data_IF_657219111692
#
_entry.id   IF_657219111692
#
_cell.length_a   1.000
_cell.length_b   1.000
_cell.length_c   1.000
_cell.angle_alpha   90.00
_cell.angle_beta   90.00
_cell.angle_gamma   90.00
#
_symmetry.space_group_name_H-M   'P 1'
#
loop_
_entity.id
_entity.type
_entity.pdbx_description
1 polymer ?
#
# COMPACT_ATOMS: atom_id res chain seq x y z
N UNK A 1 15.52 19.10 1.96
CA UNK A 1 15.83 17.80 2.86
C UNK A 1 15.30 16.61 3.10
N UNK A 2 13.93 16.55 2.94
CA UNK A 2 13.92 14.93 2.81
C UNK A 2 13.58 14.74 1.07
N UNK A 3 12.63 14.87 0.57
CA UNK A 3 13.09 15.41 -0.59
C UNK A 3 14.80 14.83 -1.35
N UNK A 4 15.33 15.25 -0.98
CA UNK A 4 16.83 15.29 -1.74
C UNK A 4 17.59 14.34 -0.95
N UNK A 5 17.30 13.76 0.31
CA UNK A 5 17.46 12.54 1.00
C UNK A 5 16.95 11.30 -0.07
N UNK A 6 15.72 11.57 -0.29
CA UNK A 6 14.87 10.68 -1.47
C UNK A 6 15.36 10.54 -2.46
N UNK A 7 15.77 11.45 -3.20
CA UNK A 7 16.48 11.71 -4.35
C UNK A 7 17.63 11.37 -4.53
N UNK A 8 18.60 11.01 -3.51
CA UNK A 8 19.74 10.65 -3.44
C UNK A 8 20.13 9.00 -2.74
N UNK A 9 18.82 8.35 -2.07
CA UNK A 9 18.33 7.21 -2.05
C UNK A 9 17.73 6.58 -2.92
N UNK A 10 17.29 7.26 -4.01
CA UNK A 10 16.59 6.28 -5.54
C UNK A 10 14.96 5.92 -5.04
N UNK A 11 14.70 6.45 -3.59
CA UNK A 11 13.33 6.07 -3.27
C UNK A 11 12.32 7.15 -3.41
N UNK A 12 11.17 7.30 -3.37
CA UNK A 12 10.03 8.07 -2.95
C UNK A 12 10.32 8.79 -1.66
N UNK A 13 10.18 9.97 -1.83
CA UNK A 13 10.26 10.70 -0.03
C UNK A 13 9.05 10.40 0.44
N UNK A 14 8.02 9.70 0.32
CA UNK A 14 6.86 9.07 1.14
C UNK A 14 7.66 8.18 2.11
N UNK A 15 8.42 7.00 1.32
CA UNK A 15 9.05 6.38 2.06
C UNK A 15 10.19 6.56 3.86
N UNK A 16 10.48 7.68 3.25
CA UNK A 16 11.39 8.36 4.50
C UNK A 16 10.53 9.03 5.77
N UNK A 17 9.35 8.50 5.61
CA UNK A 17 8.16 9.27 6.92
C UNK A 17 8.29 7.77 7.34
N UNK A 18 8.92 7.98 8.57
CA UNK A 18 9.01 6.48 9.53
C UNK A 18 7.68 6.81 10.63
N UNK A 19 7.33 7.79 10.72
CA UNK A 19 6.22 7.96 11.90
C UNK A 19 4.67 7.79 11.03
N UNK A 20 4.57 6.96 10.41
CA UNK A 20 2.86 6.63 10.43
C UNK A 20 1.92 6.52 11.75
N UNK A 21 2.63 6.77 13.05
CA UNK A 21 2.10 6.54 14.22
C UNK A 21 2.35 5.19 14.33
N UNK A 22 2.01 4.73 16.29
CA UNK A 22 2.17 3.78 16.56
C UNK A 22 1.41 3.20 16.96
N UNK A 23 -0.03 3.88 17.36
CA UNK A 23 -1.21 3.16 17.54
C UNK A 23 -2.60 3.46 16.93
N UNK A 24 -3.11 3.19 16.94
CA UNK A 24 -4.51 2.53 16.16
C UNK A 24 -5.09 3.48 15.81
N UNK A 25 -5.30 5.09 16.29
CA UNK A 25 -5.58 6.65 15.83
C UNK A 25 -4.52 6.75 14.48
N UNK A 26 -3.64 6.69 14.61
CA UNK A 26 -2.79 7.08 13.69
C UNK A 26 -2.41 6.10 12.49
N UNK A 27 -3.20 5.03 12.59
CA UNK A 27 -3.41 3.65 11.52
C UNK A 27 -4.38 4.51 11.07
N UNK A 28 -5.82 4.87 11.59
CA UNK A 28 -6.83 4.67 10.95
C UNK A 28 -6.83 6.31 10.23
N UNK A 29 -6.09 6.69 10.82
CA UNK A 29 -6.11 8.39 10.16
C UNK A 29 -5.58 7.73 8.67
N UNK A 30 -4.89 7.15 8.51
CA UNK A 30 -4.13 6.91 7.00
C UNK A 30 -5.00 6.22 6.18
N UNK A 31 -5.92 5.35 6.84
CA UNK A 31 -6.87 4.68 5.79
C UNK A 31 -8.05 6.20 5.42
N UNK A 32 -8.15 6.86 6.08
CA UNK A 32 -9.03 8.25 6.02
C UNK A 32 -8.58 8.81 4.88
N UNK A 33 -6.87 9.01 4.46
CA UNK A 33 -6.70 9.87 3.47
C UNK A 33 -6.79 8.65 2.31
N UNK A 34 -6.14 7.77 2.10
CA UNK A 34 -6.60 6.78 1.49
C UNK A 34 -8.02 6.62 0.59
N UNK A 35 -9.16 6.79 1.85
CA UNK A 35 -10.50 7.06 1.54
C UNK A 35 -10.78 7.93 0.16
N UNK A 36 -10.19 9.52 1.22
CA UNK A 36 -10.35 10.34 0.10
C UNK A 36 -9.55 10.48 -1.27
N UNK A 37 -8.52 9.95 -1.29
CA UNK A 37 -7.47 9.94 -2.04
C UNK A 37 -7.94 9.30 -3.21
N UNK A 38 -7.90 8.05 -2.94
CA UNK A 38 -8.68 7.04 -3.57
C UNK A 38 -10.11 6.20 -3.67
N UNK A 39 -11.06 6.85 -3.14
CA UNK A 39 -12.25 6.66 -2.41
C UNK A 39 -12.27 4.73 -2.19
N UNK A 40 -11.10 4.56 -1.49
CA UNK A 40 -10.85 3.44 -0.69
C UNK A 40 -12.06 3.22 0.40
N UNK A 41 -12.59 2.35 0.36
CA UNK A 41 -13.95 1.84 1.59
C UNK A 41 -13.76 0.55 2.32
N UNK A 42 -14.40 0.63 3.61
CA UNK A 42 -14.68 -0.62 3.93
C UNK A 42 -15.74 -1.30 3.78
N UNK A 43 -15.65 -2.43 3.59
CA UNK A 43 -16.90 -3.32 3.14
C UNK A 43 -16.95 -4.60 3.79
N UNK A 44 -17.93 -5.35 4.35
CA UNK A 44 -17.96 -6.52 5.23
C UNK A 44 -17.94 -7.47 4.19
N UNK A 45 -17.32 -8.47 4.58
CA UNK A 45 -17.33 -9.42 3.69
C UNK A 45 -17.41 -11.00 4.51
N UNK A 46 -18.46 -11.17 4.99
CA UNK A 46 -19.03 -12.34 5.43
C UNK A 46 -18.50 -11.56 7.25
N UNK A 47 -18.00 -12.27 7.84
CA UNK A 47 -17.42 -11.28 9.57
C UNK A 47 -16.22 -10.86 9.22
N UNK A 48 -16.27 -10.65 8.33
CA UNK A 48 -14.88 -10.07 8.41
C UNK A 48 -14.66 -8.03 7.73
N UNK A 49 -14.31 -7.20 7.99
CA UNK A 49 -14.15 -6.26 7.92
C UNK A 49 -12.58 -6.11 6.42
N UNK A 50 -12.82 -5.72 5.06
CA UNK A 50 -12.04 -5.61 4.21
C UNK A 50 -12.25 -3.97 3.64
N UNK A 51 -10.71 -3.44 3.05
CA UNK A 51 -10.60 -1.98 2.46
C UNK A 51 -11.15 -3.08 0.57
N UNK A 52 -11.59 -2.29 0.30
CA UNK A 52 -12.42 -2.54 -1.13
C UNK A 52 -12.13 -1.10 -1.94
N UNK A 53 -11.48 -1.24 -3.49
CA UNK A 53 -11.67 -0.45 -4.37
C UNK A 53 -12.63 -0.39 -5.28
N UNK A 54 -13.66 0.72 -5.37
CA UNK A 54 -14.53 0.60 -6.27
C UNK A 54 -14.62 0.26 -7.05
N UNK A 55 -15.51 -0.20 -8.22
CA UNK A 55 -15.84 -1.13 -8.96
C UNK A 55 -15.56 -0.10 -10.32
N UNK A 56 -15.79 1.04 -10.72
CA UNK A 56 -15.74 2.43 -11.37
C UNK A 56 -14.86 2.71 -11.00
N UNK A 57 -13.57 3.12 -11.35
CA UNK A 57 -12.35 3.41 -11.39
C UNK A 57 -12.39 5.09 -11.89
N UNK A 58 -12.43 6.31 -11.03
CA UNK A 58 -12.70 7.05 -11.66
C UNK A 58 -11.17 7.73 -12.42
N UNK A 59 -10.21 7.17 -12.27
CA UNK A 59 -8.46 8.38 -12.41
C UNK A 59 -7.63 6.92 -12.80
N UNK A 60 -6.60 7.60 -13.60
CA UNK A 60 -5.28 6.63 -13.77
C UNK A 60 -4.89 6.65 -12.16
N UNK A 61 -4.80 7.20 -11.56
CA UNK A 61 -4.33 7.00 -10.02
C UNK A 61 -4.72 5.94 -9.44
N UNK A 62 -6.31 5.91 -9.08
CA UNK A 62 -7.07 5.02 -8.88
C UNK A 62 -6.75 3.16 -9.84
N UNK A 63 -6.49 3.61 -10.86
CA UNK A 63 -5.88 2.18 -11.65
C UNK A 63 -4.46 1.43 -11.07
N UNK A 64 -3.61 2.64 -10.93
CA UNK A 64 -2.45 2.22 -10.76
C UNK A 64 -2.41 1.84 -9.61
N UNK A 65 -3.17 2.34 -7.84
CA UNK A 65 -3.63 1.58 -6.86
C UNK A 65 -4.14 0.13 -6.99
N UNK A 66 -4.89 0.16 -7.67
CA UNK A 66 -5.82 -1.04 -8.35
C UNK A 66 -4.78 -2.23 -8.67
N UNK A 67 -3.69 -1.52 -9.46
CA UNK A 67 -2.56 -2.49 -9.91
C UNK A 67 -1.83 -2.89 -9.10
N UNK A 68 -1.14 -1.88 -8.61
CA UNK A 68 -0.29 -2.27 -7.17
C UNK A 68 -0.72 -3.43 -6.06
N UNK A 69 -2.04 -3.20 -5.52
CA UNK A 69 -2.65 -3.91 -4.48
C UNK A 69 -2.92 -5.56 -5.06
N UNK A 70 -3.13 -5.59 -6.54
CA UNK A 70 -3.39 -6.54 -7.32
C UNK A 70 -1.78 -7.42 -7.52
N UNK A 71 -0.83 -7.06 -7.06
CA UNK A 71 0.75 -7.10 -7.21
C UNK A 71 0.99 -7.47 -5.71
N UNK A 72 0.42 -6.85 -5.06
CA UNK A 72 0.32 -7.11 -3.43
C UNK A 72 0.31 -8.62 -2.85
N UNK A 73 -1.11 -8.49 -3.28
CA UNK A 73 -1.63 -9.66 -3.04
C UNK A 73 -1.04 -10.83 -3.48
N UNK A 74 -0.67 -10.74 -5.15
CA UNK A 74 -0.01 -12.08 -5.71
C UNK A 74 1.24 -12.37 -4.73
N UNK A 75 2.07 -11.22 -4.17
CA UNK A 75 3.68 -11.37 -3.59
C UNK A 75 3.16 -11.80 -1.85
N UNK A 76 2.40 -11.63 -1.57
CA UNK A 76 1.77 -11.79 -0.10
C UNK A 76 1.60 -13.49 -0.50
N UNK A 77 0.12 -13.65 -1.22
CA UNK A 77 -0.13 -14.86 -1.19
C UNK A 77 1.61 -16.23 -1.52
N UNK A 78 2.26 -16.04 -2.56
CA UNK A 78 3.23 -16.60 -2.29
C UNK A 78 4.31 -16.49 -1.66
N UNK A 79 4.09 -15.63 -0.89
CA UNK A 79 5.24 -15.68 0.91
C UNK A 79 4.64 -16.79 1.65
N UNK A 80 3.11 -16.74 1.67
CA UNK A 80 2.64 -17.60 2.55
C UNK A 80 2.29 -19.36 2.07
N UNK A 81 2.94 -19.30 0.88
CA UNK A 81 2.33 -20.65 0.14
C UNK A 81 4.01 -21.08 0.14
N UNK A 82 5.29 -20.33 0.77
CA UNK A 82 6.75 -21.07 0.70
C UNK A 82 7.19 -20.34 -0.56
N UNK A 83 6.45 -19.92 -1.44
CA UNK A 83 7.23 -19.93 -3.17
C UNK A 83 7.92 -19.04 -3.07
N UNK A 84 8.38 -17.46 -1.77
CA UNK A 84 8.81 -16.27 -2.11
C UNK A 84 9.38 -16.11 -0.48
N UNK A 85 10.88 -16.13 -0.55
CA UNK A 85 11.23 -15.96 0.71
C UNK A 85 10.68 -14.34 1.13
N UNK A 86 10.83 -14.32 2.82
CA UNK A 86 10.51 -13.10 3.32
C UNK A 86 11.81 -11.53 3.21
N UNK A 87 13.29 -12.20 2.11
CA UNK A 87 13.98 -11.23 2.17
C UNK A 87 14.25 -10.64 0.36
N UNK A 88 13.69 -11.93 -0.25
CA UNK A 88 13.16 -11.80 -1.58
C UNK A 88 11.76 -10.88 -1.91
N UNK A 89 10.71 -10.78 -0.66
CA UNK A 89 9.28 -9.66 -0.16
C UNK A 89 9.76 -8.76 0.03
N UNK A 90 10.93 -8.37 0.65
CA UNK A 90 11.22 -7.15 1.43
C UNK A 90 11.42 -6.57 0.34
N UNK A 91 12.88 -7.00 0.13
CA UNK A 91 13.44 -6.49 -1.44
C UNK A 91 12.55 -5.95 -2.61
N UNK A 92 11.33 -6.65 -2.89
CA UNK A 92 10.30 -6.16 -4.04
C UNK A 92 10.03 -5.12 -3.49
N UNK A 93 9.14 -4.87 -2.67
CA UNK A 93 8.92 -3.81 -1.34
C UNK A 93 9.65 -2.90 -1.56
N UNK A 94 10.89 -2.69 -1.40
CA UNK A 94 11.70 -1.40 -1.38
C UNK A 94 12.24 -1.55 -2.67
N UNK A 95 11.70 -2.46 -4.11
CA UNK A 95 11.91 -1.90 -5.11
C UNK A 95 10.72 -1.68 -5.90
N UNK A 96 9.40 -1.42 -5.13
CA UNK A 96 8.25 -1.59 -5.91
C UNK A 96 8.01 -0.29 -6.64
N UNK A 97 7.43 -0.53 -7.64
CA UNK A 97 6.72 1.30 -8.37
C UNK A 97 5.43 0.33 -9.21
N UNK A 98 4.31 1.32 -8.84
CA UNK A 98 3.14 1.44 -9.50
C UNK A 98 3.11 1.99 -10.63
#
# INVERSE_FOLDING_TARGET
MIAEIARCLEVNPSSLKSDWGSDANDAIHMLFELEEAFCLEPTKVGETIVLALPEDLGSEDQEALAKALRHWYRNNRDLKDDELTRDEYVAWKDSFKA
#
